data_IF_155345341790
#
_entry.id   IF_155345341790
#
_cell.length_a   1.000
_cell.length_b   1.000
_cell.length_c   1.000
_cell.angle_alpha   90.00
_cell.angle_beta   90.00
_cell.angle_gamma   90.00
#
_symmetry.space_group_name_H-M   'P 1'
#
loop_
_entity.id
_entity.type
_entity.pdbx_description
1 polymer ?
#
# COMPACT_ATOMS: atom_id res chain seq x y z
N UNK A 1 20.17 5.66 3.79
CA UNK A 1 18.97 5.54 2.82
C UNK A 1 17.61 6.56 2.34
N UNK A 2 16.91 6.88 1.72
CA UNK A 2 16.27 7.96 1.60
C UNK A 2 14.71 7.06 1.70
N UNK A 3 14.05 7.55 3.23
CA UNK A 3 12.73 7.22 3.68
C UNK A 3 11.74 7.31 2.64
N UNK A 4 11.66 8.22 1.74
CA UNK A 4 10.53 8.48 0.67
C UNK A 4 10.87 7.59 -0.28
N UNK A 5 11.98 7.61 -1.29
CA UNK A 5 12.47 6.41 -2.12
C UNK A 5 11.61 4.90 -1.58
N UNK A 6 12.46 4.76 -0.16
CA UNK A 6 11.73 3.27 0.60
C UNK A 6 10.07 3.32 0.80
N UNK A 7 9.52 4.34 1.02
CA UNK A 7 7.89 4.16 1.14
C UNK A 7 6.92 4.12 -0.42
N UNK A 8 7.88 4.97 -1.29
CA UNK A 8 7.56 4.67 -2.65
C UNK A 8 7.28 3.44 -2.98
N UNK A 9 8.66 2.81 -2.77
CA UNK A 9 8.46 1.39 -3.64
C UNK A 9 7.84 0.32 -2.81
N UNK A 10 7.66 0.67 -1.23
CA UNK A 10 6.34 -0.18 -0.61
C UNK A 10 5.11 0.14 -0.48
N UNK A 11 4.73 1.57 -1.63
CA UNK A 11 3.31 1.80 -1.89
C UNK A 11 3.00 0.93 -3.35
N UNK A 12 4.09 1.49 -4.14
CA UNK A 12 4.12 0.14 -5.34
C UNK A 12 3.41 -1.14 -5.21
N UNK A 13 4.51 -1.83 -3.99
CA UNK A 13 4.60 -3.34 -3.66
C UNK A 13 3.32 -3.45 -3.01
N UNK A 14 2.32 -2.95 -2.40
CA UNK A 14 1.01 -2.72 -1.18
C UNK A 14 0.01 -2.76 -2.87
N UNK A 15 0.26 -1.57 -3.63
CA UNK A 15 -0.97 -1.84 -4.91
C UNK A 15 -0.69 -3.11 -5.93
N UNK A 16 0.29 -3.08 -5.79
CA UNK A 16 0.43 -4.58 -6.63
C UNK A 16 -0.26 -5.76 -6.10
N UNK A 17 -0.12 -5.75 -5.06
CA UNK A 17 -0.75 -7.16 -3.99
C UNK A 17 -2.29 -7.35 -3.78
N UNK A 18 -2.47 -5.48 -3.87
CA UNK A 18 -4.33 -5.34 -3.46
C UNK A 18 -4.68 -5.68 -5.42
N UNK A 19 -4.11 -5.51 -6.33
CA UNK A 19 -4.57 -5.73 -7.43
C UNK A 19 -4.44 -6.67 -7.83
N UNK A 20 -3.94 -7.93 -7.29
CA UNK A 20 -2.86 -9.34 -7.30
C UNK A 20 -4.29 -10.35 -7.02
N UNK A 21 -5.07 -9.72 -6.15
CA UNK A 21 -5.56 -9.76 -4.85
C UNK A 21 -6.92 -9.76 -5.31
N UNK A 22 -7.19 -8.76 -5.77
CA UNK A 22 -8.57 -7.99 -6.61
C UNK A 22 -9.24 -9.20 -8.02
N UNK A 23 -7.67 -9.20 -8.44
CA UNK A 23 -8.09 -10.16 -9.73
C UNK A 23 -8.27 -11.61 -9.50
N UNK A 24 -7.92 -12.38 -8.44
CA UNK A 24 -8.50 -13.38 -8.14
C UNK A 24 -9.83 -13.73 -7.66
N UNK A 25 -10.01 -12.08 -6.60
CA UNK A 25 -11.57 -12.12 -6.66
C UNK A 25 -12.65 -11.77 -7.27
N UNK A 26 -12.38 -11.45 -8.70
CA UNK A 26 -12.63 -11.46 -10.27
C UNK A 26 -12.98 -12.52 -10.54
N UNK A 27 -11.93 -13.82 -10.45
CA UNK A 27 -12.42 -15.35 -10.91
C UNK A 27 -13.49 -16.00 -10.01
N UNK A 28 -13.90 -15.36 -9.02
CA UNK A 28 -14.88 -16.24 -8.17
C UNK A 28 -16.19 -16.78 -9.31
N UNK A 29 -16.27 -17.85 -9.02
CA UNK A 29 -17.71 -18.20 -9.72
C UNK A 29 -16.86 -18.69 -11.18
N UNK A 30 -15.79 -18.38 -11.98
CA UNK A 30 -15.42 -19.55 -13.02
C UNK A 30 -15.09 -20.59 -12.65
N UNK A 31 -15.50 -21.52 -13.77
CA UNK A 31 -15.46 -23.06 -13.42
C UNK A 31 -14.33 -23.57 -13.35
N UNK A 32 -14.35 -24.00 -12.38
CA UNK A 32 -12.71 -24.90 -12.04
C UNK A 32 -11.67 -24.01 -11.22
N UNK A 33 -12.28 -22.77 -10.91
CA UNK A 33 -11.26 -22.07 -9.99
C UNK A 33 -12.12 -22.35 -8.32
N UNK A 34 -11.26 -22.00 -7.59
CA UNK A 34 -11.41 -22.34 -6.16
C UNK A 34 -10.93 -20.66 -5.59
N UNK A 35 -11.08 -20.00 -5.39
CA UNK A 35 -11.34 -18.58 -4.74
C UNK A 35 -11.24 -18.90 -3.12
N UNK A 36 -10.51 -18.71 -2.03
CA UNK A 36 -10.15 -18.44 -0.90
C UNK A 36 -10.67 -16.91 -0.74
N UNK A 37 -12.19 -16.42 -0.82
CA UNK A 37 -12.15 -15.36 -0.18
C UNK A 37 -12.10 -14.80 1.16
N UNK A 38 -12.33 -15.70 1.82
CA UNK A 38 -11.61 -14.97 3.61
C UNK A 38 -10.07 -14.64 3.62
N UNK A 39 -9.05 -15.74 2.72
CA UNK A 39 -7.99 -14.76 2.52
C UNK A 39 -7.26 -13.98 1.63
N UNK A 40 -8.33 -13.99 0.73
CA UNK A 40 -8.05 -12.72 -0.41
C UNK A 40 -8.82 -11.34 0.26
N UNK A 41 -9.59 -11.58 0.90
CA UNK A 41 -10.33 -10.19 2.13
C UNK A 41 -9.25 -10.07 3.10
N UNK A 42 -8.63 -10.82 3.84
CA UNK A 42 -7.14 -10.79 4.48
C UNK A 42 -6.21 -9.99 3.94
N UNK A 43 -5.92 -10.12 2.55
CA UNK A 43 -4.99 -9.89 1.65
C UNK A 43 -4.80 -8.55 1.81
N UNK A 44 -6.33 -8.27 1.05
CA UNK A 44 -6.78 -7.03 0.86
C UNK A 44 -6.58 -5.81 2.13
N UNK A 45 -6.85 -6.36 2.98
CA UNK A 45 -7.27 -5.53 4.23
C UNK A 45 -5.15 -5.16 4.83
N UNK A 46 -4.74 -5.97 4.47
CA UNK A 46 -2.93 -5.96 4.85
C UNK A 46 -2.45 -5.24 3.93
N UNK A 47 -2.34 -5.33 2.82
CA UNK A 47 -2.26 -4.48 1.26
C UNK A 47 -2.58 -2.81 1.43
N UNK A 48 -4.00 -2.44 2.16
CA UNK A 48 -4.54 -1.41 2.58
C UNK A 48 -3.73 -1.07 3.75
N UNK A 49 -3.56 -1.50 4.60
CA UNK A 49 -2.47 -1.28 6.09
C UNK A 49 -1.16 -0.79 5.60
N UNK A 50 -0.23 -1.47 4.49
CA UNK A 50 1.02 -1.50 3.84
C UNK A 50 1.05 -0.41 3.39
N UNK A 51 -0.23 0.05 2.44
CA UNK A 51 -0.38 1.11 1.93
C UNK A 51 -0.67 2.40 2.70
N UNK A 52 -0.91 2.33 3.62
CA UNK A 52 -1.31 3.38 4.79
C UNK A 52 -0.25 4.31 5.27
N UNK A 53 0.61 2.78 6.03
CA UNK A 53 1.61 2.79 6.30
C UNK A 53 3.11 3.21 5.62
N UNK A 54 3.33 3.43 4.59
CA UNK A 54 4.20 3.76 3.51
C UNK A 54 3.54 5.52 3.34
N UNK A 55 2.46 5.45 3.20
CA UNK A 55 1.78 7.02 2.74
C UNK A 55 1.78 8.19 4.11
N UNK A 56 1.97 7.57 5.31
CA UNK A 56 2.38 8.09 6.70
C UNK A 56 3.79 8.26 6.88
N UNK A 57 4.73 7.74 6.24
CA UNK A 57 6.24 7.83 6.49
C UNK A 57 6.42 9.26 5.20
N UNK A 58 5.52 9.26 4.45
CA UNK A 58 5.80 10.37 3.24
C UNK A 58 5.33 11.54 3.98
N UNK A 59 4.23 11.44 4.58
CA UNK A 59 3.77 12.70 4.88
C UNK A 59 4.50 13.23 6.00
N UNK A 60 5.16 12.47 6.96
CA UNK A 60 6.49 13.00 7.89
C UNK A 60 7.03 13.11 7.56
N UNK A 61 7.68 12.99 6.24
CA UNK A 61 8.92 13.51 5.59
C UNK A 61 8.66 14.52 5.18
N UNK A 62 7.36 14.72 4.57
CA UNK A 62 7.11 16.24 3.88
C UNK A 62 7.12 17.37 4.98
N UNK A 63 6.06 16.67 6.54
CA UNK A 63 6.10 17.58 7.37
C UNK A 63 7.47 18.61 7.80
N UNK A 64 7.87 17.57 8.47
CA UNK A 64 9.60 17.59 8.34
C UNK A 64 10.43 18.87 7.53
N UNK A 65 10.12 18.24 6.47
CA UNK A 65 10.80 19.51 5.53
C UNK A 65 10.28 20.64 5.68
N UNK A 66 8.95 20.74 5.77
CA UNK A 66 8.24 22.12 6.23
C UNK A 66 8.40 22.63 7.18
N UNK A 67 8.87 22.32 8.20
CA UNK A 67 8.74 22.74 9.54
C UNK A 67 10.41 23.32 9.63
N UNK A 68 11.68 22.81 8.64
CA UNK A 68 12.91 23.12 8.53
C UNK A 68 12.44 24.08 7.40
N UNK A 69 11.77 24.62 6.50
CA UNK A 69 11.82 25.71 5.66
C UNK A 69 11.02 26.82 6.67
N UNK A 70 10.14 26.01 7.57
CA UNK A 70 9.68 27.71 8.20
C UNK A 70 10.46 28.25 9.34
N UNK A 71 11.18 27.80 9.98
CA UNK A 71 12.68 28.34 10.18
C UNK A 71 13.66 28.75 9.57
N UNK A 72 13.55 29.09 8.51
CA UNK A 72 14.49 30.02 8.10
C UNK A 72 13.85 31.11 7.05
N UNK A 73 12.75 30.97 7.44
CA UNK A 73 11.72 32.46 6.91
C UNK A 73 11.48 33.46 7.55
#
# INVERSE_FOLDING_TARGET
MDPIATAQYGLLAASRRFEDSASRVARMGVEGENVDLAAEVVQQITAKTEFSANLAVIRTAQDMTGELLDILA
#
